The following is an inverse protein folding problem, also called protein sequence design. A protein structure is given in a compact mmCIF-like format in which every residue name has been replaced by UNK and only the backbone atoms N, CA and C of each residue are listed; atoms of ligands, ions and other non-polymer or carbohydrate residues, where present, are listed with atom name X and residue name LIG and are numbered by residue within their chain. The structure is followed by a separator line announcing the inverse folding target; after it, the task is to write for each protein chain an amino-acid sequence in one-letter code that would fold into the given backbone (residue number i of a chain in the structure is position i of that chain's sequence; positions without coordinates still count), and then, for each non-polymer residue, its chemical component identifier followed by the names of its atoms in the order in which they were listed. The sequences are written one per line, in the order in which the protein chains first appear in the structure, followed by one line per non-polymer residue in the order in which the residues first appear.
data_IF_793478804522
#
_entry.id   IF_793478804522
#
_cell.length_a   1.000
_cell.length_b   1.000
_cell.length_c   1.000
_cell.angle_alpha   90.00
_cell.angle_beta   90.00
_cell.angle_gamma   90.00
#
_symmetry.space_group_name_H-M   'P 1'
#
loop_
_entity.id
_entity.type
_entity.pdbx_description
1 polymer ?
#
# COMPACT_ATOMS: atom_id res chain seq x y z
N UNK A 1 19.09 -21.08 21.43
CA UNK A 1 18.43 -19.79 21.07
C UNK A 1 19.19 -19.33 20.08
N UNK A 2 18.98 -19.19 18.82
CA UNK A 2 19.31 -18.26 17.89
C UNK A 2 17.99 -17.78 16.95
N UNK A 3 17.42 -16.89 17.50
CA UNK A 3 16.07 -15.83 16.57
C UNK A 3 17.25 -15.39 15.23
N UNK A 4 17.72 -15.92 14.35
CA UNK A 4 18.24 -15.37 13.10
C UNK A 4 17.26 -14.10 13.08
N UNK A 5 17.37 -13.09 13.13
CA UNK A 5 16.54 -11.91 12.38
C UNK A 5 16.31 -12.09 10.85
N UNK A 6 14.92 -12.15 10.63
CA UNK A 6 14.33 -12.05 10.00
C UNK A 6 14.83 -11.09 8.40
N UNK A 7 15.85 -10.86 8.39
CA UNK A 7 16.57 -9.90 7.66
C UNK A 7 15.33 -9.59 6.59
N UNK A 8 14.73 -8.86 6.72
CA UNK A 8 13.67 -7.87 5.71
C UNK A 8 14.57 -7.97 4.38
N UNK A 9 14.19 -8.80 3.22
CA UNK A 9 14.79 -8.46 2.10
C UNK A 9 14.04 -7.43 1.79
N UNK A 10 14.74 -6.24 1.52
CA UNK A 10 14.53 -5.09 0.47
C UNK A 10 13.60 -5.18 -0.72
N UNK A 11 12.53 -5.30 -0.49
CA UNK A 11 11.80 -5.19 -1.60
C UNK A 11 12.17 -4.45 -2.83
N UNK A 12 12.72 -5.50 -3.85
CA UNK A 12 12.96 -5.27 -4.94
C UNK A 12 12.93 -3.34 -5.59
N UNK A 13 13.11 -2.36 -6.03
CA UNK A 13 12.52 -1.16 -6.60
C UNK A 13 11.25 -1.51 -7.21
N UNK A 14 10.35 -1.25 -6.82
CA UNK A 14 9.06 -1.74 -7.82
C UNK A 14 8.70 -0.81 -9.06
N UNK A 15 8.79 -0.92 -9.69
CA UNK A 15 8.69 -0.17 -11.08
C UNK A 15 7.70 0.78 -10.84
N UNK A 16 7.49 1.90 -11.50
CA UNK A 16 6.89 3.39 -11.14
C UNK A 16 4.85 2.70 -11.10
N UNK A 17 4.43 1.89 -11.82
CA UNK A 17 3.46 1.84 -12.07
C UNK A 17 2.78 0.73 -10.79
N UNK A 18 3.72 -0.31 -10.55
CA UNK A 18 3.12 -1.45 -9.12
C UNK A 18 3.67 -0.45 -7.87
N UNK A 19 4.42 0.97 -7.70
CA UNK A 19 4.67 1.61 -6.59
C UNK A 19 3.57 2.51 -6.40
N UNK A 20 2.96 3.04 -8.10
CA UNK A 20 1.53 4.04 -8.27
C UNK A 20 0.37 3.03 -7.55
N UNK A 21 0.31 2.28 -8.07
CA UNK A 21 -1.21 0.96 -7.74
C UNK A 21 -0.71 1.19 -6.10
N UNK A 22 0.53 0.07 -4.91
CA UNK A 22 0.20 -0.17 -4.36
C UNK A 22 -0.28 1.49 -3.15
N UNK A 23 0.93 2.82 -3.51
CA UNK A 23 0.07 3.77 -3.04
C UNK A 23 -1.03 4.13 -2.62
N UNK A 24 -1.92 4.05 -4.14
CA UNK A 24 -3.30 4.19 -4.06
C UNK A 24 -4.36 3.21 -3.60
N UNK A 25 -3.65 1.96 -2.86
CA UNK A 25 -4.59 0.83 -2.72
C UNK A 25 -4.26 1.67 -1.18
N UNK A 26 -2.83 1.77 -0.50
CA UNK A 26 -2.87 1.89 1.12
C UNK A 26 -3.52 3.69 1.10
N UNK A 27 -3.37 4.48 0.11
CA UNK A 27 -4.69 5.50 0.32
C UNK A 27 -6.21 5.15 0.79
N UNK A 28 -6.68 4.35 -0.30
CA UNK A 28 -8.12 3.81 0.39
C UNK A 28 -8.10 3.02 1.47
N UNK A 29 -6.89 2.36 1.68
CA UNK A 29 -7.49 1.55 2.92
C UNK A 29 -7.44 2.30 4.35
N UNK A 30 -5.96 3.38 4.49
CA UNK A 30 -6.00 4.22 5.26
C UNK A 30 -6.95 5.33 5.54
N UNK A 31 -7.79 5.93 4.20
CA UNK A 31 -8.92 6.90 4.24
C UNK A 31 -9.65 6.33 5.09
N UNK A 32 -10.40 5.04 5.14
CA UNK A 32 -11.27 4.57 6.07
C UNK A 32 -10.94 4.54 7.42
N UNK A 33 -9.43 4.74 7.74
CA UNK A 33 -9.53 5.18 9.09
C UNK A 33 -9.48 6.14 9.69
N UNK A 34 -9.97 6.47 10.89
CA UNK A 34 -10.34 7.84 11.21
C UNK A 34 -8.68 8.85 12.06
N UNK A 35 -7.88 8.45 10.90
CA UNK A 35 -6.68 8.73 10.97
C UNK A 35 -6.01 9.70 9.86
N UNK A 36 -7.25 10.72 10.20
CA UNK A 36 -6.75 11.49 8.96
C UNK A 36 -5.91 12.81 9.13
N UNK A 37 -4.48 12.33 8.81
CA UNK A 37 -3.38 12.90 8.62
C UNK A 37 -2.47 12.09 9.39
N UNK A 38 -2.07 10.76 9.74
CA UNK A 38 -1.36 9.89 9.62
C UNK A 38 -1.07 9.28 8.44
N UNK A 39 -2.12 8.62 7.53
CA UNK A 39 -2.24 8.31 6.17
C UNK A 39 -1.25 9.17 5.51
N UNK A 40 -0.93 10.42 5.23
CA UNK A 40 -0.48 11.02 4.39
C UNK A 40 1.41 10.50 4.84
N UNK A 41 1.74 10.12 6.07
CA UNK A 41 3.14 10.72 6.63
C UNK A 41 3.31 9.24 6.33
N UNK A 42 2.30 8.31 6.55
CA UNK A 42 2.65 6.53 6.20
C UNK A 42 2.88 6.52 4.95
N UNK A 43 2.08 6.85 4.13
CA UNK A 43 2.13 6.84 1.99
C UNK A 43 3.60 7.21 1.60
N UNK A 44 3.81 8.67 2.50
CA UNK A 44 5.60 9.29 2.18
C UNK A 44 6.84 8.29 2.93
N UNK A 45 6.83 7.76 4.06
CA UNK A 45 7.48 6.86 4.22
C UNK A 45 7.54 5.57 3.34
N UNK A 46 6.62 5.40 3.34
CA UNK A 46 6.61 3.77 2.72
C UNK A 46 7.21 4.14 1.49
N UNK A 47 6.65 5.14 0.47
CA UNK A 47 7.09 5.53 -0.54
C UNK A 47 8.89 5.09 -1.03
N UNK A 48 9.74 5.91 -0.11
CA UNK A 48 10.83 6.48 0.51
C UNK A 48 11.60 5.23 0.64
N UNK A 49 11.04 4.38 1.39
CA UNK A 49 12.01 3.49 2.13
C UNK A 49 11.89 2.47 1.60
N UNK A 50 10.66 1.65 1.01
CA UNK A 50 9.97 0.61 0.61
C UNK A 50 9.55 0.15 -0.73
N UNK A 51 9.43 1.58 -1.14
CA UNK A 51 9.35 2.13 -2.67
C UNK A 51 10.56 2.06 -3.69
N UNK A 52 11.49 2.90 -2.65
CA UNK A 52 12.52 3.84 -3.49
C UNK A 52 12.35 4.65 -4.46
N UNK A 53 11.06 5.61 -4.11
CA UNK A 53 10.59 7.01 -4.80
C UNK A 53 11.69 7.85 -4.37
N UNK A 54 12.43 8.55 -5.13
CA UNK A 54 12.99 9.75 -4.72
C UNK A 54 12.46 10.90 -3.97
N UNK A 55 12.68 11.62 -3.07
CA UNK A 55 12.31 12.39 -2.27
C UNK A 55 11.64 13.87 -3.36
N UNK A 56 11.92 14.21 -4.63
CA UNK A 56 11.31 14.82 -5.47
C UNK A 56 10.29 14.07 -6.46
N UNK A 57 10.90 12.47 -6.44
CA UNK A 57 8.84 11.98 -7.05
C UNK A 57 8.11 11.99 -6.49
N UNK A 58 8.14 11.47 -5.08
CA UNK A 58 7.55 10.88 -3.99
C UNK A 58 6.43 12.21 -3.76
N UNK A 59 6.33 13.13 -3.71
CA UNK A 59 5.37 14.45 -3.68
C UNK A 59 4.78 14.76 -4.72
N UNK A 60 5.18 14.20 -6.51
CA UNK A 60 4.59 14.27 -7.31
C UNK A 60 3.57 12.94 -7.31
N UNK A 61 3.85 12.04 -7.13
CA UNK A 61 3.08 10.77 -6.72
C UNK A 61 2.36 10.46 -6.11
N UNK A 62 2.21 11.14 -4.79
CA UNK A 62 1.32 11.46 -4.06
C UNK A 62 0.13 12.44 -4.20
N UNK A 63 0.42 13.98 -5.12
CA UNK A 63 0.04 14.08 -5.74
C UNK A 63 -1.14 13.87 -6.94
N UNK A 64 -0.74 13.05 -7.20
CA UNK A 64 -1.43 12.46 -8.51
C UNK A 64 -2.89 11.07 -8.25
N UNK A 65 -2.01 10.61 -7.15
CA UNK A 65 -3.08 10.03 -6.14
C UNK A 65 -4.16 11.07 -5.24
N UNK A 66 -3.61 11.79 -4.68
CA UNK A 66 -4.99 12.60 -4.28
C UNK A 66 -5.84 13.87 -5.28
N UNK A 67 -5.14 13.32 -6.50
CA UNK A 67 -6.14 14.40 -7.54
C UNK A 67 -6.95 13.03 -8.22
N UNK A 68 -6.25 11.86 -8.41
CA UNK A 68 -6.92 10.33 -8.97
C UNK A 68 -8.48 10.74 -7.73
N UNK A 69 -7.91 10.01 -6.61
CA UNK A 69 -8.75 9.98 -5.59
C UNK A 69 -9.88 11.12 -5.51
N UNK A 70 -9.85 12.54 -5.68
CA UNK A 70 -10.49 13.87 -5.54
C UNK A 70 -11.41 14.34 -7.33
N UNK A 71 -10.61 13.42 -8.15
CA UNK A 71 -11.63 13.26 -8.94
C UNK A 71 -12.86 12.29 -9.16
N UNK A 72 -12.55 10.98 -8.47
CA UNK A 72 -12.89 9.40 -9.23
C UNK A 72 -13.78 9.46 -7.97
N UNK A 73 -13.52 9.55 -6.44
CA UNK A 73 -13.40 9.55 -5.26
C UNK A 73 -12.76 8.28 -4.87
N UNK A 74 -12.95 7.96 -3.93
CA UNK A 74 -12.19 6.47 -3.29
C UNK A 74 -12.70 4.94 -3.93
N UNK A 75 -14.22 5.41 -4.17
CA UNK A 75 -14.90 3.94 -5.01
C UNK A 75 -14.34 3.99 -6.51
N UNK A 76 -14.41 4.73 -6.91
CA UNK A 76 -13.98 5.29 -8.23
C UNK A 76 -12.29 4.49 -8.78
N UNK A 77 -11.77 5.29 -7.49
CA UNK A 77 -9.50 4.97 -7.57
C UNK A 77 -9.67 3.82 -7.42
N UNK A 78 -11.23 2.96 -6.40
CA UNK A 78 -11.48 1.25 -6.22
C UNK A 78 -11.46 0.30 -7.35
N UNK A 79 -12.00 0.93 -8.10
CA UNK A 79 -12.89 0.43 -9.50
C UNK A 79 -11.58 0.35 -10.38
N UNK A 80 -11.12 1.06 -10.45
CA UNK A 80 -9.57 1.22 -11.23
C UNK A 80 -8.50 -0.08 -10.87
N UNK A 81 -8.87 -0.10 -9.44
CA UNK A 81 -7.79 -1.19 -9.00
C UNK A 81 -8.56 -2.63 -9.62
N UNK A 82 -9.65 -2.65 -9.64
CA UNK A 82 -9.98 -3.74 -9.55
C UNK A 82 -10.62 -4.22 -10.97
N UNK A 83 -10.43 -3.33 -11.91
CA UNK A 83 -10.02 -3.71 -13.48
C UNK A 83 -8.80 -4.61 -13.78
N UNK A 84 -7.92 -4.74 -12.74
CA UNK A 84 -6.52 -5.46 -12.87
C UNK A 84 -6.76 -7.00 -12.97
N UNK A 85 -5.69 -7.47 -13.51
CA UNK A 85 -5.88 -8.82 -13.74
C UNK A 85 -5.97 -9.68 -12.34
N UNK A 86 -6.52 -10.89 -12.22
CA UNK A 86 -6.64 -11.29 -10.60
C UNK A 86 -5.21 -11.72 -9.95
N UNK A 87 -4.09 -12.13 -10.80
CA UNK A 87 -2.77 -11.54 -10.63
C UNK A 87 -2.03 -10.64 -10.04
N UNK A 88 -2.26 -9.62 -10.48
CA UNK A 88 -1.95 -8.35 -9.97
C UNK A 88 -2.66 -7.76 -9.18
N UNK A 89 -3.68 -8.32 -8.57
CA UNK A 89 -4.67 -8.32 -7.54
C UNK A 89 -4.21 -8.73 -6.32
N UNK A 90 -3.28 -10.59 -6.43
CA UNK A 90 -2.97 -11.17 -5.41
C UNK A 90 -1.70 -10.65 -5.05
N UNK A 91 -0.83 -9.68 -6.31
CA UNK A 91 0.25 -9.27 -6.29
C UNK A 91 0.30 -7.90 -5.33
N UNK A 92 -0.24 -7.33 -5.55
CA UNK A 92 -0.91 -5.90 -4.60
C UNK A 92 -1.35 -5.97 -3.25
N UNK A 93 -1.74 -7.08 -3.08
CA UNK A 93 -1.93 -7.81 -1.72
C UNK A 93 -1.09 -7.85 -0.83
N UNK A 94 -0.29 -8.78 -0.90
CA UNK A 94 1.22 -9.06 -1.06
C UNK A 94 1.93 -8.60 -0.85
N UNK A 95 2.22 -7.23 -1.28
CA UNK A 95 2.84 -6.33 -1.73
C UNK A 95 2.43 -5.37 -0.05
N UNK A 96 0.70 -4.99 0.05
CA UNK A 96 0.60 -4.39 0.92
C UNK A 96 0.98 -4.62 2.32
N UNK A 97 0.38 -6.55 2.42
CA UNK A 97 0.66 -7.02 3.82
C UNK A 97 2.22 -6.57 4.16
N UNK A 98 3.40 -6.90 3.45
CA UNK A 98 4.98 -6.69 3.29
C UNK A 98 5.31 -5.28 3.33
N UNK A 99 4.14 -4.58 3.26
CA UNK A 99 4.80 -3.29 3.53
C UNK A 99 4.50 -2.93 4.81
N UNK A 100 3.17 -3.07 5.44
CA UNK A 100 2.65 -3.05 6.72
C UNK A 100 3.22 -3.85 7.64
N UNK A 101 3.68 -4.61 7.30
CA UNK A 101 4.61 -5.46 8.10
C UNK A 101 6.43 -4.72 8.56
N UNK A 102 6.28 -4.05 7.16
CA UNK A 102 7.55 -2.94 7.62
C UNK A 102 7.78 -1.59 8.27
N UNK A 103 6.37 -1.36 8.34
CA UNK A 103 6.39 0.05 9.00
C UNK A 103 5.71 -0.02 9.99
N UNK A 104 6.59 0.82 10.96
CA UNK A 104 6.59 1.02 12.49
C UNK A 104 5.06 1.11 13.08
N UNK A 105 4.14 2.23 11.76
CA UNK A 105 3.11 2.78 11.94
C UNK A 105 1.90 1.79 11.97
N UNK A 106 2.08 0.68 10.78
CA UNK A 106 1.51 0.14 9.90
C UNK A 106 1.49 -1.51 10.79
N UNK A 107 3.10 -1.85 11.33
CA UNK A 107 3.04 -3.27 11.93
C UNK A 107 1.73 -3.49 12.72
N UNK A 108 1.42 -2.79 13.89
CA UNK A 108 0.63 -2.75 14.87
C UNK A 108 -0.92 -3.39 14.67
N UNK A 109 -0.72 -2.88 13.26
CA UNK A 109 -2.56 -2.98 12.72
C UNK A 109 -2.37 -3.56 11.06
N UNK A 110 -1.18 -4.50 11.42
CA UNK A 110 -1.23 -5.01 10.08
C UNK A 110 -2.06 -6.09 9.58
N UNK A 111 -3.18 -7.17 10.66
CA UNK A 111 -4.19 -7.43 10.16
C UNK A 111 -5.31 -6.95 9.45
N UNK A 112 -5.44 -5.58 10.48
CA UNK A 112 -6.63 -5.12 9.59
C UNK A 112 -6.40 -4.51 7.96
N UNK A 113 -4.84 -4.12 8.02
CA UNK A 113 -4.46 -3.28 6.22
C UNK A 113 -5.11 -5.08 5.75
N UNK A 114 -4.10 -5.97 5.94
CA UNK A 114 -4.24 -7.34 4.66
C UNK A 114 -5.70 -7.34 4.93
N UNK A 115 -6.93 -7.91 5.68
CA UNK A 115 -8.23 -7.88 5.91
C UNK A 115 -9.36 -6.88 4.89
N UNK A 116 -8.59 -5.48 5.08
CA UNK A 116 -9.24 -4.64 4.30
C UNK A 116 -9.11 -4.60 2.90
N UNK A 117 -7.43 -4.59 2.61
CA UNK A 117 -7.03 -5.60 1.29
C UNK A 117 -7.69 -6.11 0.68
N UNK A 118 -7.76 -7.76 1.14
CA UNK A 118 -8.36 -8.42 0.81
C UNK A 118 -9.78 -8.43 0.19
N UNK A 119 -10.53 -7.74 1.29
CA UNK A 119 -11.73 -7.04 1.12
C UNK A 119 -12.03 -6.42 0.09
N UNK A 120 -11.18 -5.45 -0.22
CA UNK A 120 -11.60 -4.37 -1.53
C UNK A 120 -11.11 -4.65 -2.60
N UNK A 121 -10.08 -6.05 -3.07
CA UNK A 121 -9.78 -6.04 -3.99
C UNK A 121 -10.36 -7.60 -3.97
N UNK A 122 -11.29 -8.43 -3.63
CA UNK A 122 -11.83 -9.30 -3.89
C UNK A 122 -11.16 -10.87 -3.79
N UNK A 123 -9.83 -10.87 -3.29
CA UNK A 123 -8.75 -11.24 -3.26
C UNK A 123 -8.94 -12.20 -1.74
N UNK A 124 -8.10 -13.99 -1.75
CA UNK A 124 -8.32 -14.07 -0.38
C UNK A 124 -7.00 -13.83 0.25
N UNK A 125 -7.14 -13.77 1.50
CA UNK A 125 -5.67 -13.66 1.67
C UNK A 125 -5.38 -15.07 2.28
N UNK A 126 -3.50 -14.95 1.54
CA UNK A 126 -3.16 -16.05 2.28
C UNK A 126 -2.85 -16.38 4.04
N UNK A 127 -3.64 -17.42 4.07
CA UNK A 127 -3.22 -17.70 5.88
C UNK A 127 -2.01 -17.42 6.31
N UNK A 128 -1.78 -16.74 7.55
CA UNK A 128 -0.42 -17.17 7.75
C UNK A 128 0.13 -18.63 8.40
#
# INVERSE_FOLDING_TARGET
MREAGSATTPMPPADPETAAELLLLLRIVLADSEADGRSAAALRRIALRDLGISEDGVDEVLSEIEHLVGAAGTGGALAALRELSAQRLSELAGLAGSVAARDWELAPERGRVEARVAALLGVSTPSP
#
